data_IF_540656335889
#
_entry.id   IF_540656335889
#
_cell.length_a   1.000
_cell.length_b   1.000
_cell.length_c   1.000
_cell.angle_alpha   90.00
_cell.angle_beta   90.00
_cell.angle_gamma   90.00
#
_symmetry.space_group_name_H-M   'P 1'
#
loop_
_entity.id
_entity.type
_entity.pdbx_description
1 polymer ?
#
# COMPACT_ATOMS: atom_id res chain seq x y z
N UNK A 1 -24.79 12.64 -26.48
CA UNK A 1 -23.46 12.52 -25.90
C UNK A 1 -22.63 11.74 -26.62
N UNK A 2 -22.23 11.52 -27.24
CA UNK A 2 -20.95 10.39 -27.65
C UNK A 2 -21.49 9.21 -26.66
N UNK A 3 -21.25 7.64 -26.56
CA UNK A 3 -20.85 7.25 -25.51
C UNK A 3 -19.68 6.69 -25.40
N UNK A 4 -18.87 7.17 -24.46
CA UNK A 4 -17.57 7.17 -24.20
C UNK A 4 -17.13 5.63 -24.21
N UNK A 5 -16.11 5.61 -24.95
CA UNK A 5 -15.64 4.34 -24.85
C UNK A 5 -14.86 3.93 -23.88
N UNK A 6 -14.74 3.26 -22.57
CA UNK A 6 -14.39 2.72 -21.76
C UNK A 6 -13.12 2.09 -22.10
N UNK A 7 -12.79 1.30 -23.02
CA UNK A 7 -11.74 0.38 -22.94
C UNK A 7 -10.89 1.65 -24.27
N UNK A 8 -11.47 2.34 -24.58
CA UNK A 8 -10.14 3.86 -25.11
C UNK A 8 -9.28 4.45 -23.98
N UNK A 9 -10.19 4.60 -22.41
CA UNK A 9 -9.93 5.21 -21.60
C UNK A 9 -8.89 4.42 -20.40
N UNK A 10 -9.20 3.06 -21.10
CA UNK A 10 -8.40 2.12 -20.22
C UNK A 10 -6.92 2.18 -20.79
N UNK A 11 -7.04 2.20 -22.22
CA UNK A 11 -5.92 2.16 -23.26
C UNK A 11 -5.08 3.36 -23.01
N UNK A 12 -5.53 4.85 -22.55
CA UNK A 12 -4.47 6.16 -22.31
C UNK A 12 -4.01 5.83 -20.79
N UNK A 13 -5.20 5.37 -19.95
CA UNK A 13 -4.73 4.94 -18.86
C UNK A 13 -3.17 4.33 -18.58
N UNK A 14 -3.37 3.14 -18.95
CA UNK A 14 -2.05 2.22 -19.36
C UNK A 14 -0.95 2.31 -20.25
N UNK A 15 -0.99 3.27 -21.33
CA UNK A 15 0.27 4.04 -21.50
C UNK A 15 0.52 4.85 -20.68
N UNK A 16 -0.25 5.83 -20.07
CA UNK A 16 0.51 6.83 -18.94
C UNK A 16 1.33 5.70 -18.38
N UNK A 17 0.73 4.55 -17.72
CA UNK A 17 1.48 3.92 -16.46
C UNK A 17 2.80 3.29 -17.22
N UNK A 18 2.58 2.69 -18.26
CA UNK A 18 3.48 1.73 -19.16
C UNK A 18 4.53 2.56 -20.00
N UNK A 19 4.01 3.62 -20.57
CA UNK A 19 5.56 4.18 -21.63
C UNK A 19 5.74 5.77 -20.75
N UNK A 20 4.82 6.44 -20.03
CA UNK A 20 5.30 7.85 -19.30
C UNK A 20 5.64 7.44 -18.00
N UNK A 21 5.59 6.49 -17.37
CA UNK A 21 6.17 5.68 -16.43
C UNK A 21 4.98 6.55 -14.77
N UNK A 22 3.94 6.74 -14.63
CA UNK A 22 3.22 7.17 -13.91
C UNK A 22 2.27 6.37 -12.72
N UNK A 23 2.22 6.75 -11.92
CA UNK A 23 1.83 5.33 -10.90
C UNK A 23 0.01 5.00 -11.20
N UNK A 24 -0.13 3.52 -11.29
CA UNK A 24 -1.45 3.32 -11.37
C UNK A 24 -2.61 3.78 -10.55
N UNK A 25 -2.19 3.86 -9.32
CA UNK A 25 -2.90 4.33 -8.32
C UNK A 25 -3.40 6.07 -8.93
N UNK A 26 -2.49 6.97 -9.22
CA UNK A 26 -2.54 8.42 -9.32
C UNK A 26 -3.69 8.57 -11.07
N UNK A 27 -2.93 7.54 -11.66
CA UNK A 27 -3.90 7.49 -13.20
C UNK A 27 -5.23 7.23 -12.94
N UNK A 28 -5.72 5.96 -11.95
CA UNK A 28 -7.02 5.40 -11.89
C UNK A 28 -7.82 6.45 -11.00
N UNK A 29 -7.22 7.61 -10.29
CA UNK A 29 -7.77 8.25 -9.72
C UNK A 29 -7.92 9.83 -10.34
N UNK A 30 -7.55 10.47 -10.92
CA UNK A 30 -7.43 11.27 -11.90
C UNK A 30 -8.46 10.84 -12.84
N UNK A 31 -8.38 9.51 -13.40
CA UNK A 31 -9.43 9.08 -14.41
C UNK A 31 -10.82 8.93 -14.03
N UNK A 32 -10.82 9.04 -12.56
CA UNK A 32 -12.21 8.50 -12.08
C UNK A 32 -12.80 9.86 -11.79
N UNK A 33 -12.12 11.09 -11.41
CA UNK A 33 -12.34 12.47 -10.82
C UNK A 33 -12.72 13.11 -12.21
N UNK A 34 -12.27 13.04 -13.27
CA UNK A 34 -12.27 13.59 -14.48
C UNK A 34 -13.26 13.03 -15.37
N UNK A 35 -13.62 11.90 -15.33
CA UNK A 35 -14.93 11.41 -15.59
C UNK A 35 -15.99 10.72 -14.12
N UNK A 36 -16.25 11.23 -13.69
CA UNK A 36 -17.38 11.38 -12.60
C UNK A 36 -19.01 10.83 -13.05
N UNK A 37 -19.09 11.21 -14.57
CA UNK A 37 -20.31 10.91 -15.14
C UNK A 37 -20.19 9.18 -15.31
N UNK A 38 -19.36 8.14 -15.38
CA UNK A 38 -19.33 7.31 -15.54
C UNK A 38 -20.38 5.72 -14.38
N UNK A 39 -21.03 5.40 -15.05
CA UNK A 39 -21.65 4.48 -14.10
C UNK A 39 -20.39 3.66 -13.05
N UNK A 40 -21.55 3.30 -12.23
CA UNK A 40 -20.55 2.57 -11.21
C UNK A 40 -20.19 0.81 -11.87
N UNK A 41 -20.67 0.40 -12.91
CA UNK A 41 -20.42 -0.47 -13.60
C UNK A 41 -19.12 0.17 -14.58
N UNK A 42 -19.33 0.65 -15.33
CA UNK A 42 -17.67 1.53 -15.82
C UNK A 42 -16.60 1.67 -15.39
N UNK A 43 -17.20 2.81 -14.03
CA UNK A 43 -15.70 3.14 -12.91
C UNK A 43 -15.33 1.28 -12.52
N UNK A 44 -16.09 0.42 -11.94
CA UNK A 44 -15.35 -0.70 -11.65
C UNK A 44 -14.85 -1.40 -12.54
N UNK A 45 -15.04 -1.53 -13.65
CA UNK A 45 -14.58 -2.18 -14.83
C UNK A 45 -13.45 -1.35 -15.64
N UNK A 46 -13.38 0.02 -15.52
CA UNK A 46 -12.12 0.73 -15.91
C UNK A 46 -11.00 0.47 -14.72
N UNK A 47 -11.34 0.94 -13.35
CA UNK A 47 -10.41 0.49 -12.38
C UNK A 47 -9.91 -1.08 -12.39
N UNK A 48 -11.04 -1.98 -12.52
CA UNK A 48 -10.36 -3.29 -12.75
C UNK A 48 -9.62 -3.80 -13.79
N UNK A 49 -9.49 -3.58 -15.19
CA UNK A 49 -8.73 -3.58 -16.02
C UNK A 49 -7.58 -3.15 -15.85
N UNK A 50 -7.47 -1.61 -15.65
CA UNK A 50 -6.55 -1.03 -15.23
C UNK A 50 -5.03 -2.00 -14.06
N UNK A 51 -5.61 -1.89 -12.90
CA UNK A 51 -5.07 -2.58 -11.99
C UNK A 51 -4.62 -4.18 -12.37
N UNK A 52 -5.74 -4.93 -12.55
CA UNK A 52 -5.28 -6.26 -13.01
C UNK A 52 -3.99 -6.37 -14.61
N UNK A 53 -4.33 -5.40 -15.03
CA UNK A 53 -3.33 -5.68 -16.23
C UNK A 53 -1.74 -5.27 -15.83
N UNK A 54 -1.71 -4.69 -14.79
CA UNK A 54 -0.40 -3.88 -14.09
C UNK A 54 -0.35 -5.15 -13.29
N UNK A 55 -0.91 -5.59 -12.44
CA UNK A 55 -0.77 -6.76 -11.64
C UNK A 55 -0.32 -8.17 -12.16
N UNK A 56 -0.89 -8.45 -13.06
CA UNK A 56 -0.55 -9.71 -13.77
C UNK A 56 0.43 -9.14 -14.74
N UNK A 57 1.05 -8.43 -15.09
CA UNK A 57 1.55 -7.76 -16.11
C UNK A 57 2.72 -8.66 -17.09
N UNK A 58 3.74 -9.93 -16.20
CA UNK A 58 4.51 -10.57 -16.36
C UNK A 58 3.80 -11.40 -17.01
N UNK A 59 3.03 -12.12 -16.55
CA UNK A 59 2.29 -13.49 -17.05
C UNK A 59 1.06 -12.87 -18.49
N UNK A 60 0.71 -11.60 -18.34
CA UNK A 60 0.55 -11.41 -19.72
C UNK A 60 1.17 -10.93 -21.00
N UNK A 61 2.51 -10.75 -20.65
CA UNK A 61 3.64 -10.53 -21.32
C UNK A 61 4.27 -11.52 -21.87
N UNK A 62 4.14 -13.13 -21.20
CA UNK A 62 4.53 -14.12 -21.20
C UNK A 62 3.94 -14.66 -22.08
N UNK A 63 2.29 -14.73 -21.92
CA UNK A 63 1.51 -15.09 -23.35
C UNK A 63 1.37 -14.56 -24.64
N UNK A 64 1.50 -13.32 -24.80
CA UNK A 64 2.18 -12.21 -25.79
C UNK A 64 3.50 -12.87 -26.43
N UNK A 65 4.37 -13.34 -25.66
CA UNK A 65 5.42 -13.30 -25.84
C UNK A 65 5.41 -15.12 -26.79
N UNK A 66 5.05 -15.95 -26.17
CA UNK A 66 4.43 -17.45 -26.53
C UNK A 66 3.53 -17.69 -28.22
N UNK A 67 2.59 -16.41 -27.99
CA UNK A 67 1.47 -16.59 -29.50
C UNK A 67 1.86 -15.54 -30.30
N UNK A 68 3.36 -14.68 -30.02
CA UNK A 68 4.16 -13.56 -31.09
C UNK A 68 4.85 -14.44 -31.76
N UNK A 69 5.62 -15.70 -31.32
CA UNK A 69 6.78 -16.28 -31.68
C UNK A 69 8.34 -15.47 -31.51
N UNK A 70 7.83 -14.24 -30.22
CA UNK A 70 9.04 -13.53 -29.67
C UNK A 70 9.16 -12.54 -30.33
N UNK A 71 8.32 -12.14 -30.98
CA UNK A 71 8.35 -10.56 -31.90
C UNK A 71 8.20 -9.56 -31.14
N UNK A 72 9.07 -8.42 -31.76
CA UNK A 72 8.89 -7.28 -30.51
C UNK A 72 7.51 -6.41 -31.46
N UNK A 73 6.70 -6.20 -30.23
CA UNK A 73 5.19 -5.57 -30.49
C UNK A 73 5.58 -4.01 -29.83
N UNK A 74 4.65 -3.20 -30.75
CA UNK A 74 4.39 -1.12 -30.91
C UNK A 74 4.02 -1.65 -29.65
N UNK A 75 3.92 -0.44 -28.66
CA UNK A 75 3.57 -0.30 -27.27
C UNK A 75 2.12 -0.37 -27.16
N UNK A 76 1.69 0.82 -27.86
CA UNK A 76 0.27 0.52 -28.19
C UNK A 76 -0.47 -0.59 -28.36
N UNK A 77 -0.08 -1.50 -29.45
CA UNK A 77 -0.06 -3.02 -29.81
C UNK A 77 -0.30 -3.92 -28.16
N UNK A 78 1.07 -3.71 -27.49
CA UNK A 78 1.19 -4.69 -26.52
C UNK A 78 -0.22 -4.16 -25.46
N UNK A 79 -0.58 -2.96 -25.01
CA UNK A 79 -1.07 -2.61 -24.14
C UNK A 79 -2.92 -2.95 -24.54
N UNK A 80 -3.07 -3.01 -25.89
CA UNK A 80 -3.91 -3.47 -26.23
C UNK A 80 -5.00 -5.15 -26.21
N UNK A 81 -3.16 -5.52 -26.49
CA UNK A 81 -3.29 -7.43 -26.39
C UNK A 81 -3.38 -7.58 -24.45
N UNK A 82 -2.39 -7.26 -23.58
CA UNK A 82 -2.28 -6.92 -22.61
C UNK A 82 -4.07 -6.95 -21.88
N UNK A 83 -4.94 -5.62 -22.57
CA UNK A 83 -5.76 -5.69 -21.70
C UNK A 83 -6.82 -6.57 -22.03
N UNK A 84 -6.70 -7.45 -23.07
CA UNK A 84 -7.74 -8.09 -23.91
C UNK A 84 -7.45 -9.31 -23.49
N UNK A 85 -6.09 -10.16 -23.21
CA UNK A 85 -5.58 -11.24 -22.65
C UNK A 85 -6.81 -11.09 -20.82
N UNK A 86 -6.09 -10.10 -20.54
CA UNK A 86 -6.26 -9.91 -19.03
C UNK A 86 -7.85 -10.15 -18.88
N UNK A 87 -9.06 -9.75 -19.87
CA UNK A 87 -10.36 -10.18 -20.09
C UNK A 87 -11.02 -11.30 -20.29
N UNK A 88 -9.74 -11.93 -20.89
CA UNK A 88 -9.85 -13.49 -21.13
C UNK A 88 -9.90 -14.57 -19.90
N UNK A 89 -8.58 -13.80 -19.38
CA UNK A 89 -8.30 -15.44 -18.58
C UNK A 89 -9.09 -14.94 -16.98
N UNK A 90 -9.17 -13.06 -16.50
CA UNK A 90 -9.84 -12.87 -15.30
C UNK A 90 -11.07 -12.22 -15.20
N UNK A 91 -11.80 -12.30 -16.52
CA UNK A 91 -13.25 -11.69 -16.12
C UNK A 91 -14.03 -12.69 -16.99
N UNK A 92 -14.66 -13.40 -16.28
CA UNK A 92 -15.87 -14.20 -16.90
C UNK A 92 -16.78 -13.70 -17.30
N UNK A 93 -17.30 -12.49 -17.08
CA UNK A 93 -18.86 -12.22 -17.66
C UNK A 93 -18.23 -11.43 -18.66
N UNK A 94 -17.19 -11.27 -19.20
CA UNK A 94 -17.10 -10.87 -20.56
C UNK A 94 -16.65 -11.89 -22.09
N UNK A 95 -17.79 -12.18 -22.86
CA UNK A 95 -17.58 -13.03 -24.19
C UNK A 95 -16.30 -12.43 -25.08
N UNK A 96 -15.20 -13.36 -25.18
CA UNK A 96 -14.33 -14.10 -25.62
C UNK A 96 -14.37 -12.74 -27.27
N UNK A 97 -15.18 -13.15 -27.83
CA UNK A 97 -15.98 -12.39 -28.84
C UNK A 97 -15.87 -11.13 -28.98
N UNK A 98 -16.29 -10.72 -28.04
CA UNK A 98 -16.74 -9.14 -27.85
C UNK A 98 -14.87 -8.90 -27.33
N UNK A 99 -14.56 -9.37 -26.41
CA UNK A 99 -12.93 -8.83 -26.30
C UNK A 99 -12.40 -8.92 -27.39
N UNK A 100 -12.18 -9.47 -28.17
CA UNK A 100 -11.38 -9.66 -29.45
C UNK A 100 -11.95 -8.26 -30.60
N UNK A 101 -13.42 -8.24 -30.90
CA UNK A 101 -13.61 -7.21 -31.80
C UNK A 101 -13.40 -5.95 -31.02
N UNK A 102 -13.51 -5.61 -29.58
CA UNK A 102 -12.48 -4.36 -28.81
C UNK A 102 -11.75 -3.94 -29.38
N UNK A 103 -10.40 -4.75 -29.02
CA UNK A 103 -9.35 -4.73 -29.86
C UNK A 103 -9.20 -4.56 -30.99
N UNK A 104 -9.64 -5.49 -31.98
CA UNK A 104 -9.68 -4.53 -33.07
C UNK A 104 -10.01 -3.52 -33.83
N UNK A 105 -11.62 -3.05 -32.82
CA UNK A 105 -11.92 -1.57 -33.11
C UNK A 105 -10.29 -0.64 -32.24
N UNK A 106 -9.93 -0.75 -31.64
CA UNK A 106 -8.79 -0.14 -30.74
C UNK A 106 -7.77 0.31 -31.53
N UNK A 107 -7.39 -0.68 -32.43
CA UNK A 107 -6.33 -0.61 -33.07
C UNK A 107 -6.60 0.04 -34.74
N UNK A 108 -7.71 0.00 -34.98
CA UNK A 108 -8.43 1.08 -35.89
C UNK A 108 -8.30 2.25 -35.50
N UNK A 109 -8.58 2.89 -34.55
CA UNK A 109 -8.98 3.85 -33.72
C UNK A 109 -7.85 5.11 -33.76
N UNK A 110 -6.56 3.90 -33.49
CA UNK A 110 -4.86 4.26 -33.36
C UNK A 110 -4.49 4.55 -35.15
N UNK A 111 -4.88 4.63 -35.70
CA UNK A 111 -5.01 4.13 -37.01
C UNK A 111 -3.66 3.13 -37.65
N UNK A 112 -3.85 2.36 -36.80
CA UNK A 112 -2.53 1.71 -36.99
C UNK A 112 -3.12 0.08 -37.98
N UNK A 113 -4.40 0.06 -38.90
CA UNK A 113 -5.63 -0.94 -39.52
C UNK A 113 -4.39 -2.28 -39.96
N UNK A 114 -3.09 -1.86 -40.41
CA UNK A 114 -2.50 -2.92 -41.11
C UNK A 114 -2.19 -4.55 -39.88
N UNK A 115 -2.46 -3.60 -38.68
CA UNK A 115 -1.94 -4.39 -37.92
C UNK A 115 -3.12 -5.35 -37.04
N UNK A 116 -4.18 -5.10 -37.63
CA UNK A 116 -5.65 -5.38 -36.96
C UNK A 116 -5.74 -7.22 -37.27
N UNK A 117 -5.45 -7.56 -38.44
CA UNK A 117 -5.21 -8.93 -38.82
C UNK A 117 -4.34 -9.54 -37.40
N UNK A 118 -3.37 -9.47 -37.28
CA UNK A 118 -2.12 -9.81 -36.74
C UNK A 118 -3.08 -9.79 -34.88
N UNK A 119 -3.45 -8.82 -34.77
CA UNK A 119 -4.59 -8.60 -33.02
C UNK A 119 -5.05 -9.79 -33.26
N UNK A 120 -6.20 -9.88 -34.02
CA UNK A 120 -7.32 -10.56 -34.48
C UNK A 120 -6.97 -12.12 -33.93
N UNK A 121 -5.99 -12.37 -35.12
CA UNK A 121 -5.38 -13.84 -35.16
C UNK A 121 -4.70 -14.24 -34.02
N UNK A 122 -3.92 -13.25 -33.25
CA UNK A 122 -3.25 -13.98 -31.91
C UNK A 122 -4.29 -14.12 -30.74
N UNK A 123 -5.82 -13.06 -31.01
CA UNK A 123 -6.24 -12.88 -29.56
C UNK A 123 -7.07 -14.77 -30.15
N UNK A 124 -7.67 -14.73 -31.27
CA UNK A 124 -8.49 -16.10 -31.09
C UNK A 124 -7.43 -17.57 -31.11
N UNK A 125 -6.37 -17.34 -31.35
CA UNK A 125 -5.55 -18.85 -30.45
C UNK A 125 -5.36 -18.07 -29.21
N UNK A 126 -5.41 -17.16 -28.51
CA UNK A 126 -5.35 -17.27 -27.16
C UNK A 126 -6.87 -18.02 -26.49
N UNK A 127 -7.48 -17.47 -27.06
CA UNK A 127 -9.17 -17.51 -27.14
C UNK A 127 -9.29 -19.19 -26.59
N UNK A 128 -9.05 -19.75 -27.78
CA UNK A 128 -8.93 -20.92 -28.15
C UNK A 128 -8.15 -22.10 -27.23
N UNK A 129 -6.84 -21.33 -26.61
CA UNK A 129 -6.29 -22.53 -25.79
C UNK A 129 -6.10 -21.93 -24.16
N UNK A 130 -7.18 -20.97 -24.26
CA UNK A 130 -7.19 -20.38 -22.51
C UNK A 130 -6.76 -21.20 -21.69
N UNK A 131 -7.73 -22.45 -21.62
CA UNK A 131 -7.97 -23.09 -20.28
C UNK A 131 -6.43 -24.46 -20.61
N UNK A 132 -6.08 -24.22 -21.44
CA UNK A 132 -4.33 -24.62 -21.17
C UNK A 132 -2.86 -24.13 -20.94
N UNK A 133 -3.50 -22.72 -20.37
CA UNK A 133 -2.58 -22.00 -20.46
C UNK A 133 -2.02 -21.70 -18.83
N UNK A 134 -0.55 -22.35 -18.69
CA UNK A 134 -0.24 -22.81 -17.37
C UNK A 134 1.39 -22.11 -17.16
N UNK A 135 1.31 -22.12 -16.35
CA UNK A 135 2.88 -21.12 -15.38
C UNK A 135 3.49 -21.97 -14.81
N UNK A 136 4.64 -22.28 -15.43
CA UNK A 136 5.93 -22.97 -14.60
C UNK A 136 6.98 -22.23 -13.82
N UNK A 137 7.26 -21.27 -14.24
CA UNK A 137 8.05 -20.09 -13.52
C UNK A 137 6.94 -19.61 -11.92
N UNK A 138 7.61 -19.55 -11.45
CA UNK A 138 6.96 -18.78 -10.27
C UNK A 138 6.90 -17.58 -10.38
N UNK A 139 7.85 -16.74 -10.93
CA UNK A 139 8.09 -15.10 -11.14
C UNK A 139 6.83 -14.78 -11.75
N UNK A 140 6.78 -15.27 -13.24
CA UNK A 140 5.44 -15.31 -14.23
C UNK A 140 4.34 -15.46 -13.50
N UNK A 141 3.44 -16.95 -12.64
CA UNK A 141 3.02 -17.27 -12.30
C UNK A 141 2.44 -16.20 -10.95
N UNK A 142 2.82 -15.65 -9.92
CA UNK A 142 2.70 -14.70 -9.20
C UNK A 142 2.76 -13.11 -10.20
N UNK A 143 3.74 -12.99 -11.32
CA UNK A 143 3.68 -11.77 -12.03
C UNK A 143 4.38 -10.85 -10.80
N UNK A 144 5.94 -11.46 -10.83
CA UNK A 144 6.69 -10.90 -9.93
C UNK A 144 8.18 -11.32 -10.43
N UNK A 145 8.81 -10.14 -10.55
CA UNK A 145 10.21 -10.03 -10.84
C UNK A 145 11.02 -11.10 -10.12
N UNK A 146 12.35 -11.38 -10.66
CA UNK A 146 13.22 -12.64 -9.89
C UNK A 146 13.62 -12.00 -9.01
N UNK A 147 14.87 -11.04 -9.29
CA UNK A 147 15.57 -10.37 -8.24
C UNK A 147 14.30 -9.85 -6.95
N UNK A 148 13.23 -9.74 -6.93
CA UNK A 148 11.71 -9.72 -5.82
C UNK A 148 11.46 -10.83 -5.25
N UNK A 149 11.29 -11.96 -5.96
CA UNK A 149 11.11 -13.31 -5.68
C UNK A 149 12.40 -13.50 -4.35
N UNK A 150 14.09 -13.44 -4.31
CA UNK A 150 14.62 -13.79 -3.68
C UNK A 150 14.55 -12.91 -2.59
N UNK A 151 14.55 -11.71 -2.29
CA UNK A 151 14.13 -10.91 -1.29
C UNK A 151 12.95 -11.38 -0.47
N UNK A 152 11.85 -11.47 -1.18
CA UNK A 152 11.04 -12.26 -0.47
C UNK A 152 10.86 -13.50 0.18
N UNK A 153 11.67 -14.48 -0.47
CA UNK A 153 12.06 -16.03 -0.25
C UNK A 153 12.58 -15.51 1.08
N UNK A 154 13.60 -15.00 1.17
CA UNK A 154 14.72 -14.88 2.26
C UNK A 154 13.85 -14.48 3.70
N UNK A 155 12.67 -13.17 3.45
CA UNK A 155 12.37 -12.23 4.12
C UNK A 155 11.05 -13.06 4.65
N UNK A 156 10.31 -13.75 4.47
CA UNK A 156 9.31 -14.69 4.68
C UNK A 156 8.99 -16.10 5.07
N UNK A 157 10.10 -16.35 4.34
CA UNK A 157 10.79 -18.01 4.76
C UNK A 157 9.36 -19.33 4.62
N UNK A 158 9.00 -19.63 5.37
CA UNK A 158 8.16 -20.75 5.34
C UNK A 158 7.13 -20.13 4.74
N UNK A 159 6.45 -18.99 4.69
CA UNK A 159 5.27 -17.92 4.25
C UNK A 159 5.68 -17.80 3.04
N UNK A 160 6.64 -17.92 2.20
CA UNK A 160 6.70 -17.64 0.81
C UNK A 160 5.85 -17.34 -0.08
N UNK A 161 5.10 -19.05 -0.56
CA UNK A 161 3.94 -19.29 -1.24
C UNK A 161 3.04 -18.90 -0.72
N UNK A 162 2.86 -18.79 0.51
CA UNK A 162 1.55 -17.62 0.98
C UNK A 162 1.42 -16.66 0.65
N UNK A 163 2.70 -15.95 0.82
CA UNK A 163 2.72 -14.62 0.47
C UNK A 163 2.71 -14.03 -0.66
N UNK A 164 3.51 -14.83 -1.41
CA UNK A 164 2.77 -14.45 -3.47
C UNK A 164 1.25 -14.88 -3.57
N UNK A 165 0.69 -15.57 -3.10
CA UNK A 165 -0.62 -16.20 -3.15
C UNK A 165 -1.35 -14.85 -2.34
N UNK A 166 -0.92 -14.36 -1.23
CA UNK A 166 -1.70 -13.37 -0.44
C UNK A 166 -1.52 -12.17 -1.25
N UNK A 167 -0.58 -12.01 -1.75
CA UNK A 167 -0.43 -10.47 -2.81
C UNK A 167 -0.90 -10.51 -3.98
N UNK A 168 -1.83 -11.63 -4.58
CA UNK A 168 -2.51 -11.79 -5.93
C UNK A 168 -4.23 -11.52 -5.51
N UNK A 169 -4.38 -11.75 -3.86
CA UNK A 169 -5.54 -12.48 -3.76
C UNK A 169 -6.51 -11.07 -3.70
N UNK A 170 -7.88 -10.96 -3.51
CA UNK A 170 -8.93 -10.02 -3.89
C UNK A 170 -8.92 -9.85 -2.01
N UNK A 171 -8.46 -8.57 -1.25
CA UNK A 171 -8.74 -8.55 -0.04
C UNK A 171 -10.03 -7.30 0.25
N UNK A 172 -10.76 -7.51 1.27
CA UNK A 172 -11.62 -6.75 1.40
C UNK A 172 -10.47 -5.16 1.86
N UNK A 173 -11.63 -4.07 2.12
CA UNK A 173 -10.71 -2.86 2.21
C UNK A 173 -10.83 -2.56 4.41
N UNK A 174 -9.86 -2.55 4.83
CA UNK A 174 -9.58 -1.98 5.66
C UNK A 174 -9.71 -0.82 6.20
N UNK A 175 -10.95 0.19 7.11
CA UNK A 175 -10.56 1.09 7.79
C UNK A 175 -10.63 0.79 9.53
N UNK A 176 -10.07 1.76 10.59
CA UNK A 176 -9.78 1.79 11.79
C UNK A 176 -10.89 2.99 12.29
N UNK A 177 -11.52 2.67 13.11
CA UNK A 177 -12.40 3.00 13.78
C UNK A 177 -11.96 3.88 14.29
N UNK A 178 -11.79 5.62 14.44
CA UNK A 178 -11.24 6.65 15.32
C UNK A 178 -11.93 6.65 16.99
N UNK A 179 -11.49 5.81 17.81
CA UNK A 179 -11.76 5.72 19.40
C UNK A 179 -11.68 6.61 20.39
N UNK A 180 -11.40 7.69 19.58
CA UNK A 180 -12.08 8.99 20.37
C UNK A 180 -12.99 9.82 20.39
N UNK A 181 -13.88 9.50 18.92
CA UNK A 181 -14.78 9.87 18.63
C UNK A 181 -16.41 9.19 18.17
N UNK A 182 -15.78 7.87 18.62
CA UNK A 182 -17.05 6.52 18.49
C UNK A 182 -16.43 5.67 19.23
N UNK A 183 -17.23 4.60 19.29
CA UNK A 183 -17.09 3.18 20.15
C UNK A 183 -17.29 2.23 18.50
N UNK A 184 -16.08 1.07 18.88
CA UNK A 184 -16.30 0.19 17.81
C UNK A 184 -17.53 -0.28 17.18
N UNK A 185 -18.44 -0.90 18.42
CA UNK A 185 -19.61 -1.35 18.13
C UNK A 185 -20.94 -0.45 17.48
N UNK A 186 -20.55 1.19 17.56
CA UNK A 186 -21.49 1.77 16.94
C UNK A 186 -21.29 1.81 15.53
N UNK A 187 -19.85 1.88 15.37
CA UNK A 187 -19.69 2.40 14.02
C UNK A 187 -20.24 0.79 13.15
N UNK A 188 -19.33 -0.51 13.41
CA UNK A 188 -20.13 -1.50 12.99
C UNK A 188 -21.79 -1.74 12.89
N UNK A 189 -22.43 -1.30 13.34
CA UNK A 189 -24.06 -1.05 13.57
C UNK A 189 -24.68 -0.01 12.35
N UNK A 190 -23.65 0.94 12.56
CA UNK A 190 -23.70 2.05 11.23
C UNK A 190 -23.57 1.48 9.81
N UNK A 191 -22.26 0.66 9.61
CA UNK A 191 -21.87 0.07 8.16
C UNK A 191 -22.76 -0.72 7.87
N UNK A 192 -23.25 -1.86 8.85
CA UNK A 192 -24.42 -2.57 8.64
C UNK A 192 -25.62 -2.54 8.40
N UNK A 193 -26.31 -1.36 9.15
CA UNK A 193 -27.36 -0.63 8.66
C UNK A 193 -27.45 -0.08 7.26
N UNK A 194 -25.86 -0.01 6.80
CA UNK A 194 -25.35 1.13 5.11
C UNK A 194 -25.99 -0.49 4.28
N UNK A 195 -25.79 -1.31 4.85
CA UNK A 195 -25.67 -3.09 3.91
C UNK A 195 -24.11 -3.31 3.58
N UNK A 196 -23.31 -2.33 4.38
CA UNK A 196 -21.36 -2.76 4.46
C UNK A 196 -21.06 -4.06 5.00
N UNK A 197 -20.87 -5.31 4.41
CA UNK A 197 -20.71 -6.01 5.36
C UNK A 197 -19.11 -5.41 6.16
N UNK A 198 -19.02 -6.13 7.80
CA UNK A 198 -18.09 -5.93 8.41
C UNK A 198 -17.17 -7.61 9.14
N UNK A 199 -16.15 -7.08 9.08
CA UNK A 199 -15.65 -8.31 9.85
C UNK A 199 -14.60 -7.64 10.39
N UNK A 200 -13.81 -8.01 11.81
CA UNK A 200 -13.14 -7.70 12.97
C UNK A 200 -11.87 -8.16 12.61
N UNK A 201 -11.36 -7.19 12.67
CA UNK A 201 -9.29 -7.43 12.36
C UNK A 201 -9.05 -8.75 13.54
N UNK A 202 -8.18 -9.69 13.25
CA UNK A 202 -8.08 -10.65 14.55
C UNK A 202 -6.13 -9.82 15.07
N UNK A 203 -6.04 -8.86 14.45
CA UNK A 203 -5.12 -8.46 15.52
C UNK A 203 -4.66 -7.01 16.09
N UNK A 204 -6.06 -6.13 15.63
CA UNK A 204 -6.64 -4.83 16.19
C UNK A 204 -7.98 -4.23 16.09
N UNK A 205 -8.38 -4.89 17.53
CA UNK A 205 -9.67 -4.72 17.88
C UNK A 205 -10.49 -3.20 17.00
N UNK A 206 -9.54 -2.66 17.14
CA UNK A 206 -10.27 -0.97 16.77
C UNK A 206 -10.21 -0.49 14.57
N UNK A 207 -9.89 -1.77 13.71
CA UNK A 207 -9.91 -2.46 12.65
C UNK A 207 -10.69 -3.03 11.97
N UNK A 208 -11.68 -3.11 10.81
CA UNK A 208 -12.36 -3.67 10.65
C UNK A 208 -12.35 -4.06 8.75
N UNK A 209 -12.77 -4.99 8.68
CA UNK A 209 -12.84 -5.13 6.91
C UNK A 209 -14.10 -4.96 6.04
N UNK A 210 -14.07 -4.54 5.32
CA UNK A 210 -15.68 -4.34 5.14
C UNK A 210 -15.64 -4.13 4.02
N UNK A 211 -16.50 -4.69 2.97
CA UNK A 211 -16.68 -4.69 1.78
C UNK A 211 -18.50 -4.57 1.52
N UNK A 212 -18.78 -4.57 0.21
CA UNK A 212 -20.54 -4.56 -0.36
C UNK A 212 -20.60 -2.77 -1.12
N UNK A 213 -19.72 -1.92 -0.36
CA UNK A 213 -20.01 -0.59 -0.85
C UNK A 213 -19.84 0.07 -1.97
N UNK A 214 -20.33 0.78 -2.79
CA UNK A 214 -19.88 1.75 -4.42
C UNK A 214 -18.50 2.11 -3.85
N UNK A 215 -18.98 3.70 -3.18
CA UNK A 215 -17.23 4.47 -3.17
C UNK A 215 -17.25 4.88 -1.46
N UNK A 216 -15.64 4.82 -1.49
CA UNK A 216 -15.69 4.79 0.14
C UNK A 216 -15.60 5.72 0.61
N UNK A 217 -15.82 6.97 0.00
CA UNK A 217 -15.69 8.31 0.37
C UNK A 217 -17.05 8.78 0.62
N UNK A 218 -18.52 7.88 0.13
CA UNK A 218 -19.69 8.02 0.41
C UNK A 218 -19.92 7.17 1.49
N UNK A 219 -19.00 6.18 2.11
CA UNK A 219 -19.58 5.93 3.45
C UNK A 219 -19.84 7.04 4.64
N UNK A 220 -20.98 6.64 5.35
CA UNK A 220 -21.26 8.28 6.22
C UNK A 220 -20.48 7.95 7.43
N UNK A 221 -19.93 6.90 7.75
CA UNK A 221 -19.09 6.62 9.14
C UNK A 221 -17.54 7.25 8.42
N UNK A 222 -17.10 7.25 7.45
CA UNK A 222 -15.96 7.70 7.06
C UNK A 222 -15.92 9.06 6.57
N UNK A 223 -17.30 9.87 5.99
CA UNK A 223 -17.38 11.65 5.83
C UNK A 223 -16.91 12.16 7.23
N UNK A 224 -18.01 11.82 8.22
CA UNK A 224 -17.99 11.61 9.58
C UNK A 224 -17.02 11.76 10.54
N UNK A 225 -15.84 11.01 9.34
CA UNK A 225 -14.46 10.77 10.45
C UNK A 225 -14.44 9.53 11.90
N UNK A 226 -15.69 9.31 11.33
CA UNK A 226 -15.55 8.11 12.80
C UNK A 226 -14.57 6.68 12.46
N UNK A 227 -14.00 7.00 11.26
CA UNK A 227 -13.68 5.56 10.93
C UNK A 227 -12.53 6.20 9.74
N UNK A 228 -11.18 6.03 9.66
CA UNK A 228 -10.48 6.35 8.13
C UNK A 228 -9.79 5.28 7.67
N UNK A 229 -9.76 5.17 6.31
CA UNK A 229 -8.73 3.93 5.48
C UNK A 229 -7.58 4.21 6.35
N UNK A 230 -6.93 2.70 6.59
CA UNK A 230 -5.80 2.29 7.10
C UNK A 230 -5.47 0.30 6.82
N UNK A 231 -3.89 0.75 6.76
CA UNK A 231 -4.10 -1.45 6.80
C UNK A 231 -3.88 -1.72 8.35
N UNK A 232 -4.20 -2.54 8.37
CA UNK A 232 -3.99 -3.25 9.88
C UNK A 232 -2.56 -3.48 10.22
N UNK A 233 -2.07 -3.63 9.30
CA UNK A 233 -0.79 -3.63 9.91
C UNK A 233 0.02 -2.69 10.37
N UNK A 234 -0.13 -1.39 9.67
CA UNK A 234 0.09 -0.02 10.13
C UNK A 234 -0.54 0.21 10.97
N UNK A 235 -1.29 0.11 11.43
CA UNK A 235 -2.65 0.31 12.76
C UNK A 235 -2.07 -0.52 13.71
N UNK A 236 -0.73 -1.44 14.03
CA UNK A 236 0.02 -2.33 15.35
C UNK A 236 0.91 -0.76 15.54
N UNK A 237 0.86 0.09 15.10
CA UNK A 237 1.85 0.89 15.68
C UNK A 237 1.55 1.10 17.34
N UNK A 238 -0.62 1.53 16.91
CA UNK A 238 -1.13 2.21 18.22
C UNK A 238 -0.81 0.95 19.42
N UNK A 239 -0.44 -0.26 18.82
CA UNK A 239 -0.56 -1.44 20.19
C UNK A 239 0.80 -1.16 20.94
N UNK A 240 1.55 -0.72 20.27
CA UNK A 240 2.98 -0.52 20.62
C UNK A 240 3.47 0.91 21.08
N UNK A 241 2.62 1.73 21.14
CA UNK A 241 2.64 3.35 22.15
C UNK A 241 2.00 3.31 23.57
N UNK A 242 2.92 3.20 24.27
CA UNK A 242 2.53 3.76 26.01
C UNK A 242 2.03 5.12 25.87
N UNK A 243 0.73 5.40 26.32
CA UNK A 243 0.25 6.55 26.53
C UNK A 243 0.91 7.63 28.05
N UNK A 244 1.50 6.98 28.75
CA UNK A 244 2.14 7.48 29.86
C UNK A 244 2.81 8.78 29.33
N UNK A 245 2.41 9.82 29.39
CA UNK A 245 2.95 11.27 29.42
C UNK A 245 3.60 11.92 28.02
N UNK A 246 2.49 11.56 27.10
CA UNK A 246 3.32 12.18 25.46
C UNK A 246 2.46 13.47 25.41
N UNK A 247 3.34 14.32 26.05
CA UNK A 247 2.58 15.61 25.99
C UNK A 247 3.24 16.88 24.43
N UNK A 248 4.11 16.05 24.01
CA UNK A 248 4.83 16.14 22.70
C UNK A 248 4.86 14.99 22.06
N UNK A 249 4.56 15.03 20.37
CA UNK A 249 5.33 14.06 19.94
C UNK A 249 4.99 14.53 18.20
N UNK A 250 5.64 13.81 17.23
CA UNK A 250 6.06 14.07 15.96
C UNK A 250 6.31 13.03 15.02
N UNK A 251 4.99 13.06 13.97
CA UNK A 251 5.35 12.19 13.06
C UNK A 251 6.17 13.07 11.76
N UNK A 252 7.45 12.23 11.86
CA UNK A 252 8.07 12.63 10.43
C UNK A 252 8.18 12.61 8.68
N UNK A 253 6.97 11.83 8.46
CA UNK A 253 6.69 11.08 7.76
C UNK A 253 5.41 11.01 7.41
N UNK A 254 4.53 12.17 7.62
CA UNK A 254 2.93 11.49 7.92
C UNK A 254 1.57 11.37 7.19
N UNK A 255 2.37 11.83 5.82
CA UNK A 255 0.79 11.76 4.82
C UNK A 255 0.74 10.51 4.52
N UNK A 256 -0.95 10.43 4.41
CA UNK A 256 -1.66 10.83 4.56
C UNK A 256 -2.44 11.39 5.82
N UNK A 257 -1.88 11.39 7.08
CA UNK A 257 -1.90 11.69 8.38
C UNK A 257 -2.11 10.11 9.14
N UNK A 258 -2.50 9.19 8.85
CA UNK A 258 -3.47 7.87 9.16
C UNK A 258 -2.38 7.45 10.46
N UNK A 259 -1.25 7.61 10.67
CA UNK A 259 -0.41 7.30 11.75
C UNK A 259 -0.53 8.68 12.97
N UNK A 260 -0.44 9.56 12.19
CA UNK A 260 -0.56 10.81 13.32
C UNK A 260 -1.90 10.42 14.45
N UNK A 261 -2.97 9.96 13.29
CA UNK A 261 -4.22 9.90 13.94
C UNK A 261 -4.11 8.72 14.97
N UNK A 262 -3.08 7.52 15.08
CA UNK A 262 -2.76 6.56 15.99
C UNK A 262 -1.70 7.58 17.55
N UNK A 263 -1.36 8.00 16.85
CA UNK A 263 -0.30 9.23 18.21
C UNK A 263 -1.42 10.02 19.29
N UNK A 264 -2.53 10.63 18.05
CA UNK A 264 -3.73 11.26 18.82
C UNK A 264 -4.49 10.77 19.59
N UNK A 265 -4.82 9.50 19.15
CA UNK A 265 -5.37 8.28 19.85
C UNK A 265 -4.83 8.16 21.04
N UNK A 266 -3.84 8.03 21.39
CA UNK A 266 -2.95 7.06 22.60
C UNK A 266 -2.34 8.63 23.35
N UNK A 267 -2.57 9.82 22.80
CA UNK A 267 -1.61 10.99 23.48
C UNK A 267 -2.61 11.74 24.81
N UNK A 268 -2.23 12.33 25.70
CA UNK A 268 -2.90 13.13 26.40
C UNK A 268 -3.55 14.50 25.63
N UNK A 269 -5.26 14.51 26.06
CA UNK A 269 -5.71 15.39 25.14
C UNK A 269 -5.36 16.55 24.65
N UNK A 270 -4.59 17.46 25.55
CA UNK A 270 -3.73 18.64 25.78
C UNK A 270 -1.61 18.26 25.06
N UNK A 271 -1.73 17.22 24.63
CA UNK A 271 -0.70 16.94 23.60
C UNK A 271 -0.32 17.76 22.55
N UNK A 272 0.84 18.03 22.18
CA UNK A 272 0.83 18.43 20.50
C UNK A 272 1.50 17.79 19.82
N UNK A 273 0.98 17.33 18.68
CA UNK A 273 1.40 16.38 17.01
C UNK A 273 1.58 17.06 16.59
N UNK A 274 2.93 16.93 16.07
CA UNK A 274 3.26 17.46 14.94
C UNK A 274 3.69 16.47 13.85
N UNK A 275 2.81 17.07 12.66
CA UNK A 275 2.58 15.81 11.43
C UNK A 275 3.07 16.09 10.37
N UNK A 276 4.28 15.48 9.98
CA UNK A 276 5.09 16.71 9.32
C UNK A 276 5.15 15.91 7.73
N UNK A 277 5.71 16.28 6.79
CA UNK A 277 5.79 15.79 5.42
C UNK A 277 6.81 16.80 4.42
N UNK A 278 7.64 16.37 3.73
CA UNK A 278 8.34 17.38 3.18
C UNK A 278 7.81 18.32 2.15
N UNK A 279 6.50 17.45 1.43
CA UNK A 279 6.02 18.40 0.25
C UNK A 279 4.61 19.09 0.95
N UNK A 280 4.47 20.25 0.49
CA UNK A 280 3.09 20.82 0.72
C UNK A 280 1.90 20.51 0.40
N UNK A 281 1.70 19.93 -0.82
CA UNK A 281 0.45 19.15 -1.24
C UNK A 281 0.10 17.93 -0.30
N UNK A 282 1.20 17.41 0.05
CA UNK A 282 0.92 16.11 1.43
C UNK A 282 0.43 16.68 2.79
N UNK A 283 1.07 17.94 2.89
CA UNK A 283 1.23 18.38 4.09
C UNK A 283 -0.76 18.68 4.02
N UNK A 284 -1.17 19.26 2.62
CA UNK A 284 -2.47 19.77 2.86
C UNK A 284 -3.51 18.46 3.02
N UNK A 285 -2.82 17.45 2.13
CA UNK A 285 -4.09 16.02 2.69
C UNK A 285 -3.90 15.83 4.02
N UNK A 286 -2.68 16.27 4.82
CA UNK A 286 -3.38 16.01 6.21
C UNK A 286 -4.12 16.82 7.10
N UNK A 287 -3.89 18.28 7.00
CA UNK A 287 -4.70 19.26 6.71
C UNK A 287 -6.39 18.82 6.89
N UNK A 288 -6.73 17.98 5.58
CA UNK A 288 -7.96 17.60 5.65
C UNK A 288 -7.87 17.12 6.03
N UNK A 289 -7.61 15.48 6.29
CA UNK A 289 -7.76 14.48 6.62
C UNK A 289 -7.83 14.74 8.50
N UNK A 290 -6.81 15.67 9.02
CA UNK A 290 -7.33 16.18 10.34
C UNK A 290 -8.65 17.22 10.47
N UNK A 291 -8.87 17.55 9.88
CA UNK A 291 -10.45 18.45 10.00
C UNK A 291 -11.52 17.02 9.91
N UNK A 292 -11.49 16.36 9.03
CA UNK A 292 -12.20 15.21 8.83
C UNK A 292 -12.58 14.57 10.40
N UNK A 293 -11.54 14.12 10.45
CA UNK A 293 -11.14 13.37 11.72
C UNK A 293 -11.64 14.04 13.29
N UNK A 294 -11.45 15.62 13.36
CA UNK A 294 -11.72 16.26 14.10
C UNK A 294 -10.80 16.45 15.33
N UNK A 295 -9.24 15.99 14.86
CA UNK A 295 -8.36 16.01 16.26
C UNK A 295 -7.92 17.64 16.10
N UNK A 296 -8.28 18.17 17.56
CA UNK A 296 -7.60 19.29 17.66
C UNK A 296 -6.15 19.20 18.14
N UNK A 297 -5.43 18.51 18.15
CA UNK A 297 -4.04 18.07 18.95
C UNK A 297 -3.00 18.00 17.77
N UNK A 298 -3.24 18.12 16.64
CA UNK A 298 -2.61 18.07 15.53
C UNK A 298 -2.12 18.90 14.59
N UNK A 299 -1.04 19.41 14.82
CA UNK A 299 -0.48 20.45 13.76
C UNK A 299 0.31 20.60 12.56
N UNK A 300 -0.17 20.05 11.31
CA UNK A 300 0.65 19.81 10.50
C UNK A 300 1.33 21.19 10.18
N UNK A 301 2.62 20.31 9.38
CA UNK A 301 3.78 21.19 9.09
C UNK A 301 4.71 20.63 8.20
N UNK A 302 4.98 21.86 7.21
CA UNK A 302 5.77 21.49 5.52
C UNK A 302 7.43 21.36 6.55
N UNK A 303 7.79 20.25 6.84
CA UNK A 303 9.64 19.79 6.77
C UNK A 303 10.11 18.91 6.77
N UNK A 304 11.34 19.02 5.89
CA UNK A 304 12.05 18.40 5.77
C UNK A 304 12.66 17.14 7.35
N UNK A 305 12.65 15.91 6.94
CA UNK A 305 13.04 15.24 8.24
C UNK A 305 14.74 14.92 8.24
N UNK A 306 15.46 15.16 7.38
CA UNK A 306 16.95 15.44 7.21
C UNK A 306 17.64 16.87 7.98
N UNK A 307 16.75 17.66 8.01
CA UNK A 307 16.94 19.19 8.80
C UNK A 307 16.67 18.98 9.80
N UNK A 308 17.28 19.65 10.99
CA UNK A 308 17.19 19.25 12.18
C UNK A 308 16.24 20.82 12.36
N UNK A 309 14.51 20.63 13.28
CA UNK A 309 14.17 21.63 13.30
C UNK A 309 13.68 21.41 15.27
N UNK A 310 14.19 22.50 15.62
CA UNK A 310 14.18 23.09 16.93
C UNK A 310 12.55 22.59 17.98
N UNK A 311 11.53 22.80 16.75
CA UNK A 311 10.26 22.74 17.15
C UNK A 311 9.72 21.34 17.81
N UNK A 312 10.93 20.85 17.36
CA UNK A 312 10.21 18.75 17.44
C UNK A 312 11.15 18.40 18.71
N UNK A 313 12.61 19.28 18.84
CA UNK A 313 13.46 19.07 20.46
C UNK A 313 12.29 18.72 21.44
N UNK A 314 12.67 17.50 22.31
CA UNK A 314 11.64 17.27 23.51
C UNK A 314 10.52 16.52 23.32
N UNK A 315 10.37 15.81 22.32
CA UNK A 315 9.20 15.11 22.16
C UNK A 315 9.54 13.40 22.55
N UNK A 316 8.30 13.63 23.39
CA UNK A 316 8.33 12.09 24.27
C UNK A 316 8.25 10.94 23.69
N UNK A 317 7.64 11.32 21.85
CA UNK A 317 7.15 10.23 21.18
C UNK A 317 8.07 10.78 19.80
N UNK A 318 8.87 9.63 18.55
CA UNK A 318 9.00 10.40 17.53
C UNK A 318 8.39 9.25 16.70
N UNK A 319 7.50 9.30 15.62
CA UNK A 319 7.02 7.96 14.80
C UNK A 319 7.92 8.95 13.47
N UNK A 320 8.81 7.73 12.91
CA UNK A 320 9.51 7.41 11.36
C UNK A 320 9.11 6.19 10.66
N UNK A 321 7.62 6.72 9.62
CA UNK A 321 7.25 6.35 8.97
C UNK A 321 8.11 6.42 7.75
N UNK A 322 9.03 5.42 7.72
CA UNK A 322 10.54 6.15 6.56
C UNK A 322 9.85 5.66 4.82
N UNK A 323 10.16 6.73 3.94
CA UNK A 323 9.97 5.83 2.84
C UNK A 323 10.80 5.14 2.63
N UNK A 324 10.30 4.11 1.75
CA UNK A 324 10.71 2.65 1.50
C UNK A 324 10.59 1.77 0.26
N UNK A 325 10.91 0.93 -0.26
CA UNK A 325 10.77 0.06 -1.40
C UNK A 325 9.77 -0.15 -1.34
N UNK A 326 8.43 -0.56 -0.32
CA UNK A 326 7.71 -1.28 -0.46
C UNK A 326 6.93 -2.06 -0.87
N UNK A 327 7.84 -3.31 -0.72
CA UNK A 327 7.67 -4.99 -1.07
C UNK A 327 6.27 -4.98 -0.26
N UNK A 328 6.33 -5.04 0.79
CA UNK A 328 5.08 -5.63 1.75
C UNK A 328 3.94 -5.41 1.43
N UNK A 329 3.89 -3.96 0.25
CA UNK A 329 2.06 -4.05 -0.04
C UNK A 329 2.19 -3.91 -1.78
N UNK A 330 2.89 -5.09 -2.67
CA UNK A 330 2.47 -5.02 -4.16
C UNK A 330 1.51 -5.57 -4.33
N UNK A 331 0.95 -6.20 -3.48
CA UNK A 331 -0.54 -6.26 -3.38
C UNK A 331 -1.62 -5.50 -3.71
N UNK A 332 -1.25 -4.20 -3.27
CA UNK A 332 -2.13 -3.00 -3.48
C UNK A 332 -1.57 -2.17 -4.24
N UNK A 333 -0.04 -2.47 -4.51
CA UNK A 333 0.54 -1.32 -5.29
C UNK A 333 1.07 -2.29 -6.39
N UNK A 334 0.38 -2.82 -7.65
CA UNK A 334 1.61 -3.93 -8.09
C UNK A 334 2.38 -2.94 -9.00
N UNK A 335 2.33 -1.94 -9.25
CA UNK A 335 3.60 -0.94 -9.69
C UNK A 335 4.41 -1.02 -9.50
N UNK A 336 4.39 -0.71 -8.25
CA UNK A 336 5.94 -0.89 -7.22
C UNK A 336 6.92 -1.99 -7.79
N UNK A 337 6.35 -3.25 -8.45
CA UNK A 337 7.44 -4.42 -8.90
C UNK A 337 8.02 -4.22 -9.81
N UNK A 338 7.79 -3.65 -10.87
CA UNK A 338 8.38 -2.82 -12.05
C UNK A 338 9.06 -1.74 -11.75
N UNK A 339 9.45 -1.21 -10.69
CA UNK A 339 10.16 0.15 -10.75
C UNK A 339 11.22 0.28 -9.69
N UNK A 340 11.52 -0.95 -9.33
CA UNK A 340 12.22 -1.47 -8.31
C UNK A 340 13.60 -1.60 -8.84
N UNK A 341 14.43 -1.32 -8.12
CA UNK A 341 16.05 -1.94 -8.87
C UNK A 341 16.86 -2.16 -7.20
N UNK A 342 18.20 -2.86 -7.57
CA UNK A 342 18.84 -2.61 -6.23
C UNK A 342 19.56 -1.15 -6.54
N UNK A 343 19.54 0.00 -6.57
CA UNK A 343 20.20 1.08 -6.44
C UNK A 343 19.26 1.71 -6.29
N UNK A 344 18.16 1.82 -6.48
CA UNK A 344 17.02 2.68 -5.89
C UNK A 344 16.69 1.82 -4.25
N UNK A 345 16.49 0.73 -3.93
CA UNK A 345 16.81 0.46 -2.77
C UNK A 345 17.84 0.56 -2.06
N UNK A 346 18.91 0.69 -2.33
CA UNK A 346 20.12 0.85 -1.65
C UNK A 346 20.09 2.95 -1.04
N UNK A 347 19.67 3.52 -2.13
CA UNK A 347 19.63 5.06 -1.99
C UNK A 347 18.16 5.23 -0.94
N UNK A 348 16.72 4.26 -0.93
CA UNK A 348 16.12 4.61 -0.04
C UNK A 348 16.58 4.06 1.52
N UNK A 349 17.27 2.95 1.41
CA UNK A 349 18.21 2.51 3.05
C UNK A 349 19.03 3.48 3.61
N UNK A 350 19.74 4.32 2.31
CA UNK A 350 20.38 5.20 2.83
C UNK A 350 19.79 6.44 3.03
N UNK A 351 18.85 7.07 2.56
CA UNK A 351 17.93 8.02 3.03
C UNK A 351 17.30 8.03 4.48
N UNK A 352 16.78 6.57 4.91
CA UNK A 352 16.34 6.27 5.43
C UNK A 352 17.50 6.50 7.31
N UNK A 353 18.41 6.08 6.75
CA UNK A 353 19.64 6.20 7.68
C UNK A 353 19.73 7.53 8.53
N UNK A 354 19.86 8.51 7.23
CA UNK A 354 19.92 9.86 7.29
C UNK A 354 18.61 10.62 8.32
N UNK A 355 17.38 10.23 7.76
CA UNK A 355 16.67 10.63 8.43
C UNK A 355 16.33 10.22 10.00
N UNK A 356 17.05 9.19 10.05
CA UNK A 356 16.81 8.10 11.41
C UNK A 356 18.00 8.79 12.67
N UNK A 357 19.15 9.07 12.11
CA UNK A 357 20.19 10.23 12.72
C UNK A 357 19.90 11.27 12.83
N UNK A 358 18.87 12.14 12.06
CA UNK A 358 18.48 13.95 12.11
C UNK A 358 17.39 13.82 13.52
N UNK A 359 16.61 12.95 13.04
CA UNK A 359 15.02 12.44 14.06
C UNK A 359 15.60 12.21 15.37
N UNK A 360 16.56 11.29 15.62
CA UNK A 360 16.79 10.99 17.17
C UNK A 360 17.32 12.00 17.72
N UNK A 361 17.80 12.98 17.21
CA UNK A 361 17.64 14.39 18.05
C UNK A 361 16.54 15.40 18.60
N UNK A 362 15.32 14.63 18.46
CA UNK A 362 13.90 15.15 18.83
C UNK A 362 13.38 14.67 19.48
N UNK A 363 13.73 13.24 20.18
CA UNK A 363 13.49 12.68 21.25
C UNK A 363 14.06 13.11 22.49
N UNK A 364 13.10 13.87 23.48
CA UNK A 364 13.94 13.63 24.80
C UNK A 364 14.54 12.26 25.05
N UNK A 365 15.23 12.86 26.52
CA UNK A 365 15.49 11.79 27.32
C UNK A 365 14.51 10.85 28.21
N UNK A 366 14.49 9.52 28.17
CA UNK A 366 13.27 8.66 28.66
C UNK A 366 12.31 8.49 27.42
N UNK A 367 12.23 9.29 26.45
CA UNK A 367 11.49 8.68 25.30
C UNK A 367 11.74 8.24 24.66
N UNK A 368 10.41 7.77 23.14
CA UNK A 368 10.91 6.76 22.41
C UNK A 368 10.63 7.35 20.85
N UNK A 369 11.59 6.65 20.32
CA UNK A 369 11.41 6.73 18.84
C UNK A 369 11.17 5.25 18.11
N UNK A 370 9.61 5.65 17.56
CA UNK A 370 9.16 4.41 16.85
C UNK A 370 9.48 4.35 15.09
N UNK A 371 10.22 3.54 14.60
CA UNK A 371 10.95 3.48 12.99
C UNK A 371 9.72 2.20 12.58
N UNK A 372 8.83 2.76 11.43
CA UNK A 372 8.68 1.52 10.50
C UNK A 372 8.67 1.64 9.05
N UNK A 373 8.10 0.73 8.25
CA UNK A 373 8.29 0.56 6.79
C UNK A 373 7.09 -0.44 6.45
N UNK A 374 7.18 -0.40 4.90
CA UNK A 374 5.71 -0.93 4.66
C UNK A 374 6.28 -2.05 3.45
N UNK A 375 8.14 -2.58 3.92
CA UNK A 375 8.86 -3.38 3.34
C UNK A 375 9.11 -4.37 3.67
N UNK A 376 9.43 -5.55 3.24
CA UNK A 376 10.17 -6.77 3.71
C UNK A 376 11.73 -6.65 3.75
N UNK A 377 12.39 -5.95 2.74
CA UNK A 377 13.37 -5.67 2.84
C UNK A 377 14.41 -5.81 4.36
N UNK A 378 15.12 -6.55 4.48
CA UNK A 378 15.63 -6.39 5.41
C UNK A 378 16.79 -5.54 5.72
N UNK A 379 17.46 -4.91 4.73
CA UNK A 379 18.46 -3.84 3.97
C UNK A 379 17.87 -2.53 5.05
N UNK A 380 16.55 -2.70 4.24
CA UNK A 380 15.54 -0.90 4.61
C UNK A 380 15.30 -1.65 6.40
N UNK A 381 15.21 -2.52 7.38
CA UNK A 381 14.38 -3.05 8.19
C UNK A 381 15.93 -3.32 9.26
N UNK A 382 15.91 -4.82 9.72
CA UNK A 382 16.65 -5.18 10.47
C UNK A 382 18.04 -4.48 10.45
N UNK A 383 19.00 -4.51 9.22
CA UNK A 383 20.04 -3.74 9.11
C UNK A 383 20.04 -2.74 9.25
N UNK A 384 18.64 -1.80 9.20
CA UNK A 384 18.85 -0.05 9.66
C UNK A 384 18.64 -0.12 11.07
N UNK A 385 17.67 -1.11 12.12
CA UNK A 385 17.69 -1.23 13.37
C UNK A 385 19.15 -1.26 14.04
N UNK A 386 20.41 -2.31 13.17
CA UNK A 386 21.49 -2.50 13.59
C UNK A 386 22.61 -1.78 13.28
N UNK A 387 22.33 -0.36 12.37
CA UNK A 387 23.07 0.69 12.26
C UNK A 387 22.45 1.56 13.17
N UNK A 388 21.64 1.77 13.66
CA UNK A 388 20.92 2.81 14.22
C UNK A 388 21.36 2.48 15.90
N UNK A 389 21.18 1.64 16.48
CA UNK A 389 22.04 1.34 17.40
C UNK A 389 23.54 0.71 17.94
N UNK A 390 24.22 0.57 16.96
CA UNK A 390 25.66 0.87 16.82
C UNK A 390 25.72 2.73 16.48
N UNK A 391 25.40 3.56 16.28
CA UNK A 391 25.77 4.73 15.88
C UNK A 391 25.15 5.67 16.86
N UNK A 392 24.48 5.35 17.99
CA UNK A 392 23.02 6.07 18.91
C UNK A 392 23.19 5.30 19.97
N UNK A 393 24.52 5.33 20.66
CA UNK A 393 24.85 4.53 21.85
C UNK A 393 24.17 5.07 23.32
N UNK A 394 23.24 6.46 22.77
CA UNK A 394 22.36 6.31 24.10
C UNK A 394 20.76 6.06 24.00
N UNK A 395 20.73 5.13 22.87
CA UNK A 395 19.03 4.89 22.65
C UNK A 395 19.47 2.85 23.09
N UNK A 396 18.84 2.36 23.00
CA UNK A 396 18.53 0.94 23.39
C UNK A 396 16.86 0.44 23.01
N UNK A 397 16.89 -0.82 22.42
CA UNK A 397 16.36 -1.21 21.62
C UNK A 397 15.04 -1.82 22.91
N UNK A 398 13.34 -1.64 22.86
CA UNK A 398 12.47 -1.51 23.73
C UNK A 398 12.41 -2.85 23.64
N UNK A 399 12.21 -3.64 24.73
CA UNK A 399 11.11 -5.14 25.08
C UNK A 399 9.61 -4.87 24.38
N UNK A 400 9.18 -5.67 23.28
CA UNK A 400 8.06 -5.33 23.21
C UNK A 400 6.54 -6.56 23.50
N UNK A 401 7.78 -7.05 24.33
CA UNK A 401 6.64 -8.84 24.87
C UNK A 401 5.94 -7.91 25.87
N UNK A 402 6.09 -6.78 26.89
CA UNK A 402 5.88 -6.50 27.72
C UNK A 402 4.14 -5.14 27.32
N UNK A 403 4.51 -5.22 26.07
CA UNK A 403 3.90 -4.65 25.17
C UNK A 403 2.33 -4.84 24.66
N UNK A 404 2.24 -6.38 24.04
CA UNK A 404 1.40 -7.45 23.18
C UNK A 404 0.91 -8.30 24.65
N UNK A 405 -0.69 -8.45 24.54
CA UNK A 405 -0.81 -9.31 25.89
C UNK A 405 -1.76 -10.64 24.82
N UNK A 406 -1.64 -11.56 25.52
CA UNK A 406 -2.94 -12.76 25.36
C UNK A 406 -2.55 -13.45 24.06
N UNK A 407 -3.16 -13.47 23.10
CA UNK A 407 -3.26 -14.26 21.90
C UNK A 407 -2.11 -13.57 20.80
N UNK A 408 -2.35 -11.97 21.04
CA UNK A 408 -1.42 -11.47 20.10
C UNK A 408 0.25 -11.59 20.25
N UNK A 409 0.79 -11.34 21.64
CA UNK A 409 1.75 -11.65 22.04
C UNK A 409 2.46 -13.27 21.63
N UNK A 410 1.25 -14.60 21.65
CA UNK A 410 1.90 -16.29 21.41
C UNK A 410 1.51 -15.98 19.57
N UNK A 411 1.42 -15.03 18.63
CA UNK A 411 1.11 -14.82 17.57
C UNK A 411 2.50 -14.46 16.82
N UNK A 412 3.28 -13.61 18.01
CA UNK A 412 4.92 -13.20 17.26
C UNK A 412 5.66 -13.95 18.11
N UNK A 413 7.39 -13.79 17.15
CA UNK A 413 8.30 -14.25 17.17
C UNK A 413 8.90 -13.62 18.54
N UNK A 414 8.97 -14.06 19.51
CA UNK A 414 8.93 -13.41 21.46
C UNK A 414 10.88 -13.20 21.05
N UNK A 415 11.77 -13.75 20.33
CA UNK A 415 13.18 -13.17 20.71
C UNK A 415 12.92 -11.87 19.64
N UNK A 416 12.45 -11.59 18.44
CA UNK A 416 12.39 -10.59 17.69
C UNK A 416 11.78 -9.47 18.79
N UNK A 417 10.61 -10.02 19.15
CA UNK A 417 9.68 -8.68 20.27
C UNK A 417 10.75 -8.16 21.33
N UNK A 418 12.05 -9.23 21.78
CA UNK A 418 12.88 -8.85 23.00
C UNK A 418 13.88 -8.23 22.09
N UNK A 419 14.07 -7.84 20.74
CA UNK A 419 15.25 -7.14 19.80
C UNK A 419 14.24 -5.63 19.75
N UNK A 420 13.14 -5.62 19.91
CA UNK A 420 12.80 -4.24 19.69
C UNK A 420 12.07 -4.15 18.55
N UNK A 421 11.88 -5.24 17.71
CA UNK A 421 11.18 -4.86 16.71
C UNK A 421 9.66 -6.02 16.16
N UNK A 422 8.81 -5.99 15.50
CA UNK A 422 7.61 -6.00 15.01
C UNK A 422 7.66 -6.66 13.58
N UNK A 423 7.63 -7.80 12.95
CA UNK A 423 7.62 -7.98 11.58
C UNK A 423 5.89 -8.79 11.12
N UNK A 424 5.25 -7.57 10.61
CA UNK A 424 4.43 -8.36 9.98
C UNK A 424 4.27 -9.24 8.51
N UNK A 425 4.22 -9.97 8.15
CA UNK A 425 4.43 -11.16 6.93
C UNK A 425 3.32 -11.40 6.76
N UNK A 426 2.56 -10.94 4.65
CA UNK A 426 2.00 -11.40 4.18
C UNK A 426 1.36 -12.98 3.96
N UNK A 427 -0.02 -12.79 4.15
CA UNK A 427 -0.30 -14.28 4.20
C UNK A 427 -0.11 -15.18 5.45
N UNK A 428 0.97 -14.91 6.63
CA UNK A 428 0.73 -15.47 7.51
C UNK A 428 -0.18 -14.18 8.77
N UNK A 429 -0.39 -13.07 8.59
CA UNK A 429 -0.82 -11.94 9.61
C UNK A 429 -1.71 -11.65 8.56
N UNK A 430 -2.93 -12.01 7.30
CA UNK A 430 -4.14 -11.49 6.91
C UNK A 430 -3.54 -9.83 7.02
N UNK A 431 -2.62 -9.25 6.60
CA UNK A 431 -2.27 -7.98 6.42
C UNK A 431 -1.14 -7.98 5.50
N UNK A 432 -1.08 -6.18 5.17
CA UNK A 432 0.15 -6.03 4.35
C UNK A 432 1.26 -6.27 5.06
N UNK A 433 2.79 -6.44 4.38
CA UNK A 433 3.84 -6.58 4.63
C UNK A 433 4.68 -5.43 5.35
N UNK A 434 4.69 -5.44 6.71
CA UNK A 434 5.28 -4.22 7.05
C UNK A 434 6.40 -4.44 8.80
N UNK A 435 7.27 -3.45 8.76
CA UNK A 435 8.28 -3.64 10.12
C UNK A 435 8.15 -2.61 11.06
N UNK A 436 8.23 -2.42 12.38
CA UNK A 436 8.01 -1.74 13.32
C UNK A 436 9.22 -2.25 14.20
N UNK A 437 10.09 -0.96 14.86
CA UNK A 437 11.13 -1.05 15.58
C UNK A 437 10.81 -0.05 16.70
N UNK A 438 11.26 -0.15 17.67
CA UNK A 438 11.11 0.71 18.92
C UNK A 438 12.27 1.03 19.45
N UNK A 439 12.48 2.01 20.23
CA UNK A 439 13.99 2.33 20.38
C UNK A 439 13.32 3.90 21.59
N UNK A 440 14.25 3.89 22.94
CA UNK A 440 13.86 4.69 23.81
C UNK A 440 15.74 5.25 24.37
N UNK A 441 15.28 6.39 24.28
CA UNK A 441 16.50 7.07 24.61
C UNK A 441 16.96 7.21 26.26
N UNK A 442 18.31 7.15 26.66
CA UNK A 442 18.45 6.40 27.97
C UNK A 442 18.53 7.75 28.65
N UNK A 443 18.26 7.59 30.03
CA UNK A 443 17.65 8.91 31.18
C UNK A 443 18.94 9.73 31.15
N UNK A 444 19.98 8.85 30.87
CA UNK A 444 21.31 9.55 31.91
C UNK A 444 22.20 10.65 30.58
#
# INVERSE_FOLDING_TARGET
>A
MEKTNIRALILEALMLIDVEGEYSHKVIDMALEKYSYLSKADRGFFSRVVHGVVEYRLQLDYIIKKYNNGKRVKPVIREILRMAIYQMLYMDRVPDRAIINEAVNLVKQRRLNALTGFVNGILRKISAEKESISFDDIGIKYSVPEFLLDIIKENTGEYFDKTLEYFLSNRPLSVRVNTSKSKVTDVIKELEYGNIKVENSKLNDSVLYISGFDKVDEIPAIKSGKCYITDVSSSMISKLIIPDNIKKAVDVCAAPGGKSFLLADKAESEAVIYSCDVSENKVNLIIENVKVQGFKNITPVVADARVFDKRFAESGLVLADLPCSGIGIIGKKPDIKYRLDSEGMNLLSALQKEILDNVSKYVKKGGELIFSTCTLNRAENEENVSNFLKNHSDFKPVDLTDRLTGKLLEHFDTEELKKGYLKLIPGRDDCDGFFIAVFRRDND
#
